data_IF_890288182560
#
_entry.id   IF_890288182560
#
_cell.length_a   1.000
_cell.length_b   1.000
_cell.length_c   1.000
_cell.angle_alpha   90.00
_cell.angle_beta   90.00
_cell.angle_gamma   90.00
#
_symmetry.space_group_name_H-M   'P 1'
#
loop_
_entity.id
_entity.type
_entity.pdbx_description
1 polymer ?
#
# COMPACT_ATOMS: atom_id res chain seq x y z
N UNK A 1 0.85 16.42 -0.11
CA UNK A 1 0.55 15.35 -0.20
C UNK A 1 0.38 14.46 -1.12
N UNK A 2 0.62 12.72 -1.39
CA UNK A 2 0.36 12.02 -2.70
C UNK A 2 -0.11 10.98 -2.39
N UNK A 3 -0.54 10.85 -3.51
CA UNK A 3 -2.15 9.79 -4.11
C UNK A 3 -0.91 8.45 -4.75
N UNK A 4 -1.01 7.94 -4.41
CA UNK A 4 -0.29 6.49 -5.41
C UNK A 4 -1.71 6.05 -6.06
N UNK A 5 -1.76 5.51 -7.17
CA UNK A 5 -2.63 4.73 -7.96
C UNK A 5 -2.47 4.08 -8.89
N UNK A 6 -2.28 2.97 -8.84
CA UNK A 6 -1.96 1.84 -9.87
C UNK A 6 -3.10 1.52 -10.69
N UNK A 7 -4.31 1.68 -10.88
CA UNK A 7 -5.23 1.79 -11.53
C UNK A 7 -5.29 3.03 -12.25
N UNK A 8 -5.75 3.27 -13.84
CA UNK A 8 -5.50 4.13 -14.80
C UNK A 8 -7.11 5.09 -14.37
N UNK A 9 -8.24 4.51 -13.76
CA UNK A 9 -9.28 4.74 -13.39
C UNK A 9 -9.48 5.42 -12.48
N UNK A 10 -8.80 5.07 -11.58
CA UNK A 10 -8.87 6.13 -10.01
C UNK A 10 -8.04 7.12 -10.25
N UNK A 11 -6.43 7.21 -11.10
CA UNK A 11 -5.37 8.52 -11.78
C UNK A 11 -6.83 9.14 -12.03
N UNK A 12 -7.77 9.04 -13.19
CA UNK A 12 -8.71 9.66 -13.79
C UNK A 12 -9.74 10.32 -12.88
N UNK A 13 -10.21 9.84 -11.75
CA UNK A 13 -11.44 9.87 -10.93
C UNK A 13 -10.44 11.02 -10.15
N UNK A 14 -9.35 11.48 -9.21
CA UNK A 14 -8.70 11.92 -8.42
C UNK A 14 -8.09 13.17 -9.19
N UNK A 15 -8.19 13.05 -10.70
CA UNK A 15 -7.99 14.89 -11.63
C UNK A 15 -9.12 15.18 -11.69
N UNK A 16 -10.67 14.42 -12.16
CA UNK A 16 -11.37 14.64 -12.27
C UNK A 16 -12.48 15.61 -11.29
N UNK A 17 -11.95 15.22 -9.85
CA UNK A 17 -12.86 15.62 -8.40
C UNK A 17 -11.99 16.47 -7.55
N UNK A 18 -10.66 17.11 -8.75
CA UNK A 18 -9.97 18.15 -8.54
C UNK A 18 -8.77 17.60 -7.09
N UNK A 19 -8.22 16.79 -6.93
CA UNK A 19 -7.57 16.42 -6.08
C UNK A 19 -6.13 17.28 -6.82
N UNK A 20 -5.48 18.07 -5.66
CA UNK A 20 -4.91 19.12 -5.53
C UNK A 20 -3.19 18.81 -5.45
N UNK A 21 -2.80 17.67 -4.90
CA UNK A 21 -1.61 16.89 -4.58
C UNK A 21 -0.74 16.50 -5.57
N UNK A 22 0.18 15.52 -5.59
CA UNK A 22 1.10 14.89 -6.34
C UNK A 22 -0.12 13.18 -6.73
N UNK A 23 0.03 12.95 -7.90
CA UNK A 23 -1.02 11.69 -7.98
C UNK A 23 0.83 10.62 -8.53
N UNK A 24 1.06 9.92 -8.22
CA UNK A 24 2.00 8.88 -8.50
C UNK A 24 1.17 8.00 -9.40
N UNK A 25 1.59 7.19 -10.33
CA UNK A 25 1.00 6.21 -11.56
C UNK A 25 2.47 5.30 -12.23
N UNK A 26 1.55 4.25 -12.50
CA UNK A 26 2.73 3.24 -13.23
C UNK A 26 3.21 3.94 -14.68
N UNK A 27 4.33 3.55 -15.36
CA UNK A 27 4.86 3.67 -16.47
C UNK A 27 4.08 3.38 -17.88
N UNK A 28 2.76 2.75 -17.62
CA UNK A 28 2.14 2.00 -18.51
C UNK A 28 0.73 2.99 -18.53
N UNK A 29 0.27 3.57 -17.76
CA UNK A 29 -0.69 4.88 -18.07
C UNK A 29 -0.11 6.30 -17.89
N UNK A 30 1.58 6.54 -17.51
CA UNK A 30 1.82 8.02 -17.75
C UNK A 30 1.65 8.31 -18.95
N UNK A 31 1.46 8.27 -20.10
CA UNK A 31 1.22 8.58 -21.27
C UNK A 31 -0.09 9.15 -21.55
N UNK A 32 -0.69 8.39 -20.96
CA UNK A 32 -2.41 8.74 -20.57
C UNK A 32 -2.77 10.23 -20.17
N UNK A 33 -1.81 10.61 -19.41
CA UNK A 33 -2.09 12.10 -18.64
C UNK A 33 -1.08 12.87 -19.03
N UNK A 34 -1.67 14.08 -18.95
CA UNK A 34 -1.27 14.94 -19.30
C UNK A 34 -0.85 16.30 -18.24
N UNK A 35 -1.50 16.04 -17.34
CA UNK A 35 -1.12 16.95 -15.94
C UNK A 35 0.01 16.58 -15.60
N UNK A 36 0.45 18.15 -15.15
CA UNK A 36 2.03 18.14 -14.71
C UNK A 36 1.38 17.70 -12.79
N UNK A 37 0.98 17.59 -12.30
CA UNK A 37 0.96 16.49 -10.87
C UNK A 37 0.85 15.12 -10.94
N UNK A 38 0.67 14.71 -12.25
CA UNK A 38 0.78 13.28 -12.04
C UNK A 38 1.73 12.42 -12.64
N UNK A 39 2.91 11.99 -11.63
CA UNK A 39 4.29 11.28 -11.66
C UNK A 39 4.32 9.97 -11.61
N UNK A 40 5.54 9.50 -12.03
CA UNK A 40 5.66 8.34 -12.48
C UNK A 40 6.04 7.70 -11.43
N UNK A 41 5.70 6.72 -11.09
CA UNK A 41 6.17 5.55 -9.45
C UNK A 41 7.68 5.22 -9.91
N UNK A 42 8.39 5.38 -8.63
CA UNK A 42 9.72 5.27 -8.51
C UNK A 42 10.01 3.89 -8.91
N UNK A 43 10.91 3.25 -9.90
CA UNK A 43 11.23 2.04 -10.13
C UNK A 43 12.10 1.25 -8.95
N UNK A 44 11.59 -0.07 -8.80
CA UNK A 44 12.16 -0.67 -7.26
C UNK A 44 12.59 -1.69 -8.55
N UNK A 45 13.79 -2.02 -8.40
CA UNK A 45 14.86 -3.19 -9.14
C UNK A 45 14.80 -4.23 -8.28
N UNK A 46 14.61 -5.33 -8.31
CA UNK A 46 14.94 -6.64 -7.64
C UNK A 46 15.39 -7.57 -8.69
N UNK A 47 15.97 -8.20 -8.12
CA UNK A 47 16.87 -8.99 -9.01
C UNK A 47 16.27 -10.34 -8.97
N UNK A 48 15.32 -10.83 -8.25
CA UNK A 48 14.87 -12.29 -7.88
C UNK A 48 13.38 -11.91 -8.17
N UNK A 49 12.94 -12.39 -9.54
CA UNK A 49 11.20 -12.33 -9.95
C UNK A 49 10.52 -13.38 -10.32
N UNK A 50 9.71 -13.95 -9.59
CA UNK A 50 8.62 -14.49 -10.10
C UNK A 50 7.57 -13.20 -10.45
N UNK A 51 6.43 -13.69 -11.58
CA UNK A 51 5.77 -13.16 -12.35
C UNK A 51 5.15 -12.12 -11.17
N UNK A 52 4.49 -12.34 -10.38
CA UNK A 52 3.86 -11.09 -8.91
C UNK A 52 5.08 -10.91 -8.38
N UNK A 53 6.24 -11.12 -8.29
CA UNK A 53 6.91 -10.41 -7.48
C UNK A 53 7.34 -9.12 -8.20
N UNK A 54 7.10 -8.87 -9.23
CA UNK A 54 7.39 -7.97 -10.25
C UNK A 54 6.86 -6.24 -10.09
N UNK A 55 7.51 -5.55 -9.86
CA UNK A 55 7.32 -4.36 -9.40
C UNK A 55 6.23 -3.59 -9.73
N UNK A 56 6.05 -4.34 -11.29
CA UNK A 56 5.07 -3.35 -11.86
C UNK A 56 3.48 -4.14 -11.35
N UNK A 57 3.60 -5.29 -11.31
CA UNK A 57 2.42 -5.63 -10.69
C UNK A 57 1.71 -5.73 -9.11
N UNK A 58 2.55 -4.35 -8.40
CA UNK A 58 2.63 -4.36 -7.24
C UNK A 58 1.34 -3.28 -7.16
N UNK A 59 0.48 -3.81 -5.39
CA UNK A 59 -0.72 -3.09 -5.66
C UNK A 59 -0.32 -1.37 -4.94
N UNK A 60 -1.06 -0.73 -5.08
CA UNK A 60 -0.58 1.00 -4.48
C UNK A 60 -0.30 1.32 -2.96
N UNK A 61 -0.96 -0.05 -2.36
CA UNK A 61 -0.35 -0.07 -0.76
C UNK A 61 0.95 -0.10 -0.59
N UNK A 62 1.35 -1.38 -1.44
CA UNK A 62 3.10 -1.65 -1.66
C UNK A 62 4.14 -0.37 -2.22
N UNK A 63 3.41 -0.11 -3.22
CA UNK A 63 3.80 1.30 -4.23
C UNK A 63 4.24 2.80 -3.27
N UNK A 64 2.78 2.75 -2.39
CA UNK A 64 2.81 4.22 -1.41
C UNK A 64 3.83 3.61 -0.40
N UNK A 65 4.42 2.47 0.42
CA UNK A 65 5.44 2.47 1.13
C UNK A 65 6.80 2.44 0.79
N UNK A 66 6.65 2.17 -0.86
CA UNK A 66 8.09 2.31 -1.29
C UNK A 66 8.76 3.62 -1.63
N UNK A 67 7.41 4.22 -2.03
CA UNK A 67 7.52 5.40 -2.39
C UNK A 67 7.93 6.45 -1.51
N UNK A 68 7.57 6.69 -0.31
CA UNK A 68 8.02 6.88 1.09
C UNK A 68 9.32 6.23 1.57
N UNK A 69 9.76 5.69 1.42
CA UNK A 69 11.09 5.21 1.57
C UNK A 69 12.26 5.59 0.55
N UNK A 70 11.61 5.71 -0.50
CA UNK A 70 12.43 6.47 -1.67
C UNK A 70 12.46 7.99 -1.15
N UNK A 71 11.78 8.43 -0.08
CA UNK A 71 11.89 9.81 0.97
C UNK A 71 12.34 9.33 2.01
N UNK A 72 13.09 8.57 2.25
CA UNK A 72 14.23 8.09 3.18
C UNK A 72 13.11 8.15 4.55
N UNK A 73 11.91 7.47 4.63
CA UNK A 73 11.10 7.59 5.72
C UNK A 73 11.89 6.31 6.78
N UNK A 74 11.72 6.75 8.13
CA UNK A 74 12.65 6.37 9.20
C UNK A 74 11.57 5.00 9.64
N UNK A 75 10.15 5.39 9.67
CA UNK A 75 9.04 5.15 9.94
C UNK A 75 7.94 4.90 9.24
N UNK A 76 7.43 3.72 8.71
CA UNK A 76 5.88 3.42 8.01
C UNK A 76 4.67 3.12 9.00
N UNK A 77 3.69 4.02 9.16
CA UNK A 77 2.75 3.68 9.63
C UNK A 77 1.47 3.07 8.79
N UNK A 78 0.95 1.81 8.56
CA UNK A 78 0.32 1.36 7.32
C UNK A 78 -1.26 1.35 7.91
N UNK A 79 -2.02 1.99 7.58
CA UNK A 79 -3.12 1.91 7.93
C UNK A 79 -4.51 1.29 7.05
N UNK A 80 -5.71 0.73 7.28
CA UNK A 80 -6.34 -0.41 6.12
C UNK A 80 -5.26 -0.69 5.34
N UNK A 81 -4.98 -2.06 5.95
CA UNK A 81 -4.12 -2.91 5.23
C UNK A 81 -4.61 -4.11 5.94
N UNK A 82 -6.04 -4.60 5.34
CA UNK A 82 -6.48 -5.68 6.40
C UNK A 82 -5.96 -6.93 5.63
N UNK A 83 -5.84 -7.16 4.61
CA UNK A 83 -5.46 -8.47 3.53
C UNK A 83 -6.20 -9.16 3.16
N UNK A 84 -7.23 -9.87 4.33
CA UNK A 84 -8.22 -10.80 4.15
C UNK A 84 -9.19 -10.68 3.74
N UNK A 85 -9.94 -11.59 3.54
CA UNK A 85 -11.54 -11.19 2.95
C UNK A 85 -11.98 -11.88 4.01
N UNK A 86 -12.85 -12.15 4.87
CA UNK A 86 -13.74 -12.61 5.77
C UNK A 86 -14.61 -13.56 5.30
N UNK A 87 -15.54 -13.02 3.98
CA UNK A 87 -16.48 -13.70 2.91
C UNK A 87 -16.07 -14.44 1.78
N UNK A 88 -14.55 -14.46 1.93
CA UNK A 88 -14.61 -14.21 -0.15
C UNK A 88 -14.37 -14.10 -0.56
N UNK A 89 -15.19 -12.74 -0.70
CA UNK A 89 -15.37 -11.69 -1.02
C UNK A 89 -14.15 -10.24 -1.62
N UNK A 90 -13.97 -9.47 -2.40
CA UNK A 90 -13.51 -8.62 -2.73
C UNK A 90 -13.47 -7.41 -1.46
N UNK A 91 -12.54 -7.45 -0.20
CA UNK A 91 -12.22 -6.43 1.04
C UNK A 91 -11.98 -5.12 0.18
N UNK A 92 -12.84 -4.15 -0.06
CA UNK A 92 -12.25 -2.73 -0.30
C UNK A 92 -13.36 -1.93 0.00
N UNK A 93 -13.42 -0.64 0.49
CA UNK A 93 -14.17 0.09 0.77
C UNK A 93 -14.79 0.85 -0.50
N UNK A 94 -14.36 0.83 -1.50
CA UNK A 94 -14.88 1.32 -2.94
C UNK A 94 -15.57 0.34 -4.06
N UNK A 95 -15.55 -0.83 -3.25
CA UNK A 95 -16.49 -2.09 -4.05
C UNK A 95 -17.71 -1.56 -4.51
N UNK A 96 -18.41 -1.97 -5.49
CA UNK A 96 -19.65 -1.65 -6.24
C UNK A 96 -19.66 -0.39 -6.65
N UNK A 97 -18.75 0.69 -6.32
CA UNK A 97 -18.83 1.76 -7.04
C UNK A 97 -17.85 1.54 -8.96
N UNK A 98 -18.52 3.01 -9.84
CA UNK A 98 -18.42 2.66 -11.46
C UNK A 98 -16.89 2.39 -11.35
N UNK A 99 -15.49 2.69 -10.59
CA UNK A 99 -14.37 2.66 -10.88
C UNK A 99 -13.81 1.48 -10.41
N UNK A 100 -14.53 0.44 -9.59
CA UNK A 100 -14.28 -0.76 -8.58
C UNK A 100 -14.67 -2.00 -9.27
N UNK A 101 -14.16 -3.13 -8.22
CA UNK A 101 -14.84 -4.37 -8.68
C UNK A 101 -16.24 -4.35 -7.91
N UNK A 102 -17.13 -5.45 -8.36
CA UNK A 102 -18.33 -5.87 -7.91
C UNK A 102 -18.59 -6.06 -6.84
N UNK A 103 -19.65 -5.76 -6.40
CA UNK A 103 -19.56 -6.51 -4.30
C UNK A 103 -19.72 -7.93 -4.71
N UNK A 104 -19.50 -8.60 -5.55
CA UNK A 104 -19.56 -9.97 -5.74
C UNK A 104 -18.10 -10.69 -6.50
N UNK A 105 -17.31 -9.54 -6.43
CA UNK A 105 -16.18 -9.79 -6.88
C UNK A 105 -15.07 -10.68 -5.90
N UNK A 106 -14.76 -12.27 -6.39
CA UNK A 106 -13.95 -12.74 -5.54
C UNK A 106 -12.28 -12.18 -4.93
N UNK A 107 -12.25 -12.10 -3.65
CA UNK A 107 -10.89 -11.61 -2.96
C UNK A 107 -10.00 -11.87 -3.73
N UNK A 108 -9.28 -11.44 -3.68
CA UNK A 108 -7.57 -11.48 -4.19
C UNK A 108 -6.91 -12.45 -3.34
N UNK A 109 -6.16 -12.98 -3.18
CA UNK A 109 -4.91 -13.47 -2.35
C UNK A 109 -4.03 -12.64 -1.36
N UNK A 110 -4.20 -13.03 -0.83
CA UNK A 110 -3.49 -12.43 0.19
C UNK A 110 -2.13 -12.03 -0.32
N UNK A 111 -1.17 -13.50 -0.19
CA UNK A 111 0.34 -13.25 -0.68
C UNK A 111 0.18 -11.91 -1.90
N UNK A 112 -0.44 -12.11 -2.20
CA UNK A 112 -0.22 -11.18 -3.65
C UNK A 112 0.92 -9.82 -3.16
N UNK A 113 0.27 -8.87 -1.46
CA UNK A 113 0.68 -8.04 -0.74
C UNK A 113 1.39 -8.25 0.24
N UNK A 114 1.48 -9.66 0.97
CA UNK A 114 2.02 -10.01 1.84
C UNK A 114 3.56 -10.24 1.35
N UNK A 115 3.67 -10.94 0.15
CA UNK A 115 5.51 -10.98 -0.61
C UNK A 115 5.78 -9.88 -0.61
N UNK A 116 5.15 -8.68 -1.41
CA UNK A 116 5.25 -7.57 -1.83
C UNK A 116 6.03 -6.65 -0.76
N UNK A 117 5.18 -6.75 0.52
CA UNK A 117 5.70 -6.12 1.46
C UNK A 117 7.24 -7.36 2.70
N UNK A 118 7.21 -8.38 2.10
CA UNK A 118 8.29 -8.81 2.71
C UNK A 118 9.30 -8.41 2.19
N UNK A 119 9.57 -8.22 0.54
CA UNK A 119 10.21 -7.55 -0.20
C UNK A 119 11.26 -6.01 0.35
N UNK A 120 9.81 -5.41 0.85
CA UNK A 120 10.58 -4.06 1.38
C UNK A 120 11.38 -4.22 2.60
N UNK A 121 11.18 -5.21 3.43
CA UNK A 121 11.11 -5.24 4.82
C UNK A 121 12.87 -5.75 4.91
N UNK A 122 13.27 -6.69 3.56
CA UNK A 122 14.52 -7.03 3.76
C UNK A 122 15.64 -6.11 2.79
N UNK A 123 14.50 -5.11 1.96
CA UNK A 123 15.41 -4.02 1.53
C UNK A 123 15.94 -2.75 2.10
N UNK A 124 14.87 -2.60 3.13
CA UNK A 124 14.83 -1.27 4.06
C UNK A 124 15.21 -1.79 5.41
N UNK A 125 16.43 -2.44 6.04
CA UNK A 125 15.98 -2.66 7.56
C UNK A 125 15.96 -1.85 8.51
N UNK A 126 16.69 -1.18 8.42
CA UNK A 126 16.76 0.30 9.29
C UNK A 126 15.22 1.19 9.68
N UNK A 127 14.45 0.91 8.55
CA UNK A 127 12.79 1.22 8.53
C UNK A 127 12.03 0.43 9.75
N UNK A 128 11.65 0.78 10.22
CA UNK A 128 10.38 0.09 11.17
C UNK A 128 8.97 0.54 10.38
N UNK A 129 8.33 -0.77 10.54
CA UNK A 129 7.30 -0.90 9.59
C UNK A 129 5.94 -1.13 10.50
N UNK A 130 5.17 0.09 10.83
CA UNK A 130 3.96 -0.77 12.28
C UNK A 130 2.60 -0.34 11.37
N UNK A 131 2.01 -2.29 10.59
CA UNK A 131 0.39 -2.05 10.68
C UNK A 131 -0.41 -1.68 11.82
N UNK A 132 -1.04 -0.83 11.70
CA UNK A 132 -2.49 -0.58 12.46
C UNK A 132 -3.46 -1.06 12.04
N UNK A 133 -4.20 -1.45 13.21
CA UNK A 133 -5.31 -2.22 12.77
C UNK A 133 -6.45 -1.32 14.07
N UNK A 134 -7.83 -1.18 13.53
CA UNK A 134 -8.66 -1.18 14.71
C UNK A 134 -8.82 -2.10 15.81
N UNK A 135 -8.64 -3.46 15.56
CA UNK A 135 -8.73 -4.84 16.74
C UNK A 135 -7.58 -5.71 16.10
N UNK A 136 -6.28 -5.28 16.66
CA UNK A 136 -5.24 -6.23 16.27
C UNK A 136 -4.79 -7.42 16.75
N UNK A 137 -5.71 -8.01 17.74
CA UNK A 137 -6.15 -9.46 18.06
C UNK A 137 -6.92 -10.31 17.14
N UNK A 138 -8.35 -9.51 16.18
CA UNK A 138 -8.51 -9.94 15.65
C UNK A 138 -7.96 -10.02 13.85
N UNK A 139 -7.12 -9.40 13.73
CA UNK A 139 -6.44 -9.43 13.00
C UNK A 139 -5.21 -10.45 12.28
N UNK A 140 -5.61 -10.74 10.90
CA UNK A 140 -4.87 -11.95 10.87
C UNK A 140 -3.46 -11.87 10.25
N UNK A 141 -2.44 -11.94 11.62
CA UNK A 141 -1.17 -11.54 11.10
C UNK A 141 -0.04 -12.53 9.84
N UNK A 142 -0.30 -11.86 9.22
CA UNK A 142 1.21 -12.91 7.86
C UNK A 142 2.07 -13.38 8.36
N UNK A 143 1.55 -15.20 8.64
CA UNK A 143 2.93 -15.93 9.34
C UNK A 143 4.33 -15.42 8.85
N UNK A 144 4.17 -15.26 7.43
CA UNK A 144 5.67 -15.34 6.76
C UNK A 144 6.38 -14.03 7.58
N UNK A 145 5.93 -12.86 8.17
CA UNK A 145 6.39 -11.43 8.53
C UNK A 145 7.06 -11.92 9.85
N UNK A 146 6.78 -13.12 10.50
CA UNK A 146 7.40 -13.21 11.66
C UNK A 146 8.90 -13.59 11.74
N UNK A 147 9.82 -13.36 10.87
CA UNK A 147 11.41 -12.87 10.54
C UNK A 147 11.11 -11.70 10.59
N UNK A 148 11.01 -11.11 10.58
CA UNK A 148 11.26 -9.73 10.63
C UNK A 148 11.47 -8.87 11.62
N UNK A 149 12.21 -8.16 12.24
CA UNK A 149 12.39 -7.72 13.69
C UNK A 149 11.99 -6.14 13.11
N UNK A 150 11.83 -5.65 11.94
CA UNK A 150 11.44 -4.22 12.20
C UNK A 150 9.96 -3.83 11.80
N UNK A 151 8.94 -5.28 11.41
CA UNK A 151 7.47 -5.29 11.34
C UNK A 151 6.96 -5.18 12.93
N UNK A 152 6.44 -4.26 12.95
CA UNK A 152 5.55 -4.61 14.33
C UNK A 152 3.95 -3.78 14.10
N UNK A 153 2.97 -4.44 15.03
CA UNK A 153 2.11 -4.48 14.98
C UNK A 153 1.10 -3.84 16.22
N UNK A 154 -0.01 -3.06 15.76
CA UNK A 154 -0.14 -2.08 16.50
C UNK A 154 -2.09 -1.35 16.52
N UNK A 155 -2.41 -1.40 17.84
CA UNK A 155 -3.97 -1.25 17.37
C UNK A 155 -4.13 0.23 17.23
N UNK A 156 -5.23 0.93 16.13
CA UNK A 156 -5.14 2.21 16.09
C UNK A 156 -5.27 3.08 16.77
N UNK A 157 -5.76 2.78 17.82
CA UNK A 157 -6.13 3.35 19.05
C UNK A 157 -4.86 4.20 20.12
N UNK A 158 -4.02 3.39 19.70
CA UNK A 158 -2.49 3.28 20.91
C UNK A 158 -1.40 4.26 19.70
N UNK A 159 -1.98 5.04 18.25
CA UNK A 159 -0.99 5.05 17.48
C UNK A 159 -0.92 7.00 18.26
N UNK A 160 -2.07 7.86 17.89
CA UNK A 160 -2.00 8.96 18.85
C UNK A 160 -1.32 9.06 20.16
N UNK A 161 -1.28 8.36 20.96
CA UNK A 161 -0.72 8.25 22.09
C UNK A 161 1.06 8.51 21.89
N UNK A 162 1.61 7.21 20.96
CA UNK A 162 3.10 7.28 20.36
C UNK A 162 3.56 8.32 20.15
N UNK A 163 2.60 8.69 18.69
CA UNK A 163 3.38 9.89 18.08
C UNK A 163 3.19 11.10 18.81
N UNK A 164 2.54 11.40 19.73
CA UNK A 164 2.45 12.88 20.60
C UNK A 164 4.15 12.63 21.57
N UNK A 165 4.54 11.59 21.96
CA UNK A 165 5.69 11.40 22.44
C UNK A 165 6.85 11.33 21.94
N UNK A 166 6.56 11.06 20.88
CA UNK A 166 7.62 11.18 19.74
C UNK A 166 8.10 12.91 19.10
N UNK A 167 7.30 13.71 19.21
CA UNK A 167 7.14 15.08 19.07
C UNK A 167 7.37 16.29 19.99
N UNK A 168 7.73 15.36 21.39
CA UNK A 168 7.74 16.70 22.22
C UNK A 168 8.98 16.22 22.84
#
# INVERSE_FOLDING_TARGET
DHLVCCDKRMVREALDHGYTGIVYTREDWMLDFRDPKVKLLPVFKWDQYEKWEKTFHWGSGTHSAHLALRHRADVLVMIGHDFWSVDGLHNNLYKGTNNYQSVDYSAVDPRFWVLQFAILFVQFPDTQFFFCQPNIDNWKKPQEWEAYSNVQYQELSTLTDNLISVTG
#
